data_IF_749744938827
#
_entry.id   IF_749744938827
#
_cell.length_a   1.000
_cell.length_b   1.000
_cell.length_c   1.000
_cell.angle_alpha   90.00
_cell.angle_beta   90.00
_cell.angle_gamma   90.00
#
_symmetry.space_group_name_H-M   'P 1'
#
loop_
_entity.id
_entity.type
_entity.pdbx_description
1 polymer ?
#
# COMPACT_ATOMS: atom_id res chain seq x y z
N UNK A 1 5.66 15.78 9.63
CA UNK A 1 6.09 15.39 8.37
C UNK A 1 6.11 14.03 8.54
N UNK A 2 6.03 12.87 6.89
CA UNK A 2 5.34 11.55 7.20
C UNK A 2 6.96 10.82 7.39
N UNK A 3 6.82 9.44 8.41
CA UNK A 3 7.61 8.68 8.08
C UNK A 3 8.10 7.81 7.35
N UNK A 4 9.73 7.85 6.49
CA UNK A 4 9.84 6.85 5.86
C UNK A 4 10.19 5.78 6.28
N UNK A 5 9.55 4.38 5.70
CA UNK A 5 9.94 3.17 6.06
C UNK A 5 10.42 2.64 4.90
N UNK A 6 11.51 2.00 5.47
CA UNK A 6 12.60 0.73 4.53
C UNK A 6 13.18 -0.13 4.93
N UNK A 7 13.76 -0.81 4.35
CA UNK A 7 14.13 -2.17 5.16
C UNK A 7 14.76 -2.48 6.77
N UNK A 8 15.50 -0.50 6.50
CA UNK A 8 16.47 -0.57 7.87
C UNK A 8 15.69 -0.33 9.23
N UNK A 9 14.70 0.39 8.49
CA UNK A 9 13.75 0.46 10.11
C UNK A 9 12.07 -0.13 10.45
N UNK A 10 11.99 -0.74 9.14
CA UNK A 10 10.60 -1.42 8.77
C UNK A 10 10.13 -2.38 10.65
N UNK A 11 10.87 -2.84 11.21
CA UNK A 11 10.42 -3.26 12.43
C UNK A 11 10.34 -2.47 13.51
N UNK A 12 11.26 -1.53 13.25
CA UNK A 12 10.87 -0.48 14.86
C UNK A 12 9.85 0.27 14.29
N UNK A 13 9.49 0.36 13.27
CA UNK A 13 8.27 1.22 13.04
C UNK A 13 7.00 0.10 13.08
N UNK A 14 7.29 -1.20 12.45
CA UNK A 14 5.31 -1.73 12.73
C UNK A 14 5.71 -2.24 14.31
N UNK A 15 6.51 -2.14 14.86
CA UNK A 15 6.53 -2.15 16.60
C UNK A 15 5.69 -1.01 17.05
N UNK A 16 6.15 0.20 16.58
CA UNK A 16 5.51 1.82 17.05
C UNK A 16 4.11 1.61 16.69
N UNK A 17 3.73 1.27 15.55
CA UNK A 17 2.56 1.28 15.05
C UNK A 17 1.31 0.69 15.86
N UNK A 18 2.14 -0.72 16.23
CA UNK A 18 0.90 -1.43 17.35
C UNK A 18 1.50 -1.15 18.41
N UNK A 19 2.31 -0.45 19.10
CA UNK A 19 1.92 0.24 20.37
C UNK A 19 1.36 1.14 20.89
N UNK A 20 0.70 1.58 19.12
CA UNK A 20 -0.70 2.78 18.89
C UNK A 20 -1.62 2.27 18.83
N UNK A 21 -1.76 1.07 18.01
CA UNK A 21 -2.78 0.53 17.85
C UNK A 21 -4.54 0.30 18.85
N UNK A 22 -4.25 0.09 20.13
CA UNK A 22 -4.87 0.12 21.53
C UNK A 22 -5.54 1.56 21.63
N UNK A 23 -4.81 2.72 21.54
CA UNK A 23 -5.35 4.11 21.29
C UNK A 23 -5.83 4.60 19.91
N UNK A 24 -5.20 4.48 19.03
CA UNK A 24 -5.95 4.91 17.64
C UNK A 24 -5.80 3.65 16.53
N UNK A 25 -7.29 2.96 16.67
CA UNK A 25 -8.12 2.12 15.80
C UNK A 25 -8.60 2.27 14.78
N UNK A 26 -8.12 3.47 13.98
CA UNK A 26 -8.65 3.58 12.92
C UNK A 26 -7.45 3.98 11.72
N UNK A 27 -7.60 3.13 10.88
CA UNK A 27 -5.92 3.32 9.53
C UNK A 27 -6.84 3.93 8.44
N UNK A 28 -6.84 5.12 8.36
CA UNK A 28 -6.41 5.11 6.97
C UNK A 28 -5.47 4.19 5.78
N UNK A 29 -5.63 3.85 4.65
CA UNK A 29 -4.57 3.44 3.90
C UNK A 29 -4.31 4.21 2.62
N UNK A 30 -3.63 4.25 1.53
CA UNK A 30 -3.37 4.76 0.55
C UNK A 30 -2.39 4.16 -0.09
N UNK A 31 -2.16 3.79 -1.41
CA UNK A 31 -1.12 3.16 -2.16
C UNK A 31 -0.72 3.90 -3.15
N UNK A 32 0.50 3.43 -3.73
CA UNK A 32 1.39 4.25 -5.00
C UNK A 32 1.43 2.86 -6.11
N UNK A 33 1.36 2.81 -7.24
CA UNK A 33 1.65 1.39 -7.76
C UNK A 33 1.87 2.53 -9.45
N UNK A 34 2.01 1.54 -10.06
CA UNK A 34 2.66 1.72 -11.84
C UNK A 34 1.77 2.38 -12.79
N UNK A 35 0.11 2.79 -11.93
CA UNK A 35 -0.75 3.20 -13.34
C UNK A 35 -1.47 1.96 -13.55
N UNK A 36 -2.16 1.99 -14.49
CA UNK A 36 -3.04 0.73 -15.03
C UNK A 36 -2.68 0.14 -16.28
N UNK A 37 -2.71 -0.92 -16.69
CA UNK A 37 -2.10 -1.61 -17.82
C UNK A 37 -3.85 -2.11 -18.64
N UNK A 38 -4.64 -1.96 -17.80
CA UNK A 38 -5.69 -2.10 -18.81
C UNK A 38 -7.08 -1.34 -18.30
N UNK A 39 -7.26 -0.25 -18.77
CA UNK A 39 -8.43 0.27 -18.22
C UNK A 39 -9.64 -0.13 -18.33
N UNK A 40 -10.39 0.76 -17.09
CA UNK A 40 -11.86 -0.05 -16.81
C UNK A 40 -12.82 1.02 -17.64
N UNK A 41 -13.78 0.60 -18.20
CA UNK A 41 -14.95 2.07 -18.74
C UNK A 41 -15.89 2.17 -17.72
N UNK A 42 -16.43 3.36 -18.05
CA UNK A 42 -17.61 4.11 -17.01
C UNK A 42 -18.36 3.01 -16.74
N UNK A 43 -19.06 2.47 -17.58
CA UNK A 43 -20.33 1.67 -17.53
C UNK A 43 -19.89 0.11 -17.80
N UNK A 44 -18.59 -0.16 -17.09
CA UNK A 44 -18.45 -1.59 -17.37
C UNK A 44 -19.16 -1.90 -15.58
N UNK A 45 -19.64 -3.35 -15.91
CA UNK A 45 -20.45 -4.00 -15.09
C UNK A 45 -19.56 -4.47 -13.57
N UNK A 46 -19.30 -4.82 -12.79
CA UNK A 46 -19.12 -5.30 -11.63
C UNK A 46 -18.35 -6.26 -11.61
N UNK A 47 -18.01 -7.32 -12.78
CA UNK A 47 -17.19 -8.32 -12.77
C UNK A 47 -16.40 -7.95 -14.01
N UNK A 48 -16.54 -6.93 -14.92
CA UNK A 48 -15.32 -6.32 -15.80
C UNK A 48 -14.86 -5.88 -14.94
N UNK A 49 -15.09 -4.88 -14.44
CA UNK A 49 -14.24 -3.77 -13.34
C UNK A 49 -13.35 -4.96 -12.47
N UNK A 50 -14.01 -5.82 -11.65
CA UNK A 50 -13.41 -6.83 -10.86
C UNK A 50 -11.79 -7.31 -11.86
N UNK A 51 -12.31 -8.17 -12.95
CA UNK A 51 -11.50 -8.80 -13.80
C UNK A 51 -9.97 -7.62 -14.12
N UNK A 52 -10.22 -6.10 -14.36
CA UNK A 52 -9.39 -5.25 -14.82
C UNK A 52 -8.85 -5.13 -13.72
N UNK A 53 -9.45 -4.82 -12.59
CA UNK A 53 -8.50 -4.66 -11.04
C UNK A 53 -7.66 -5.74 -11.16
N UNK A 54 -7.95 -7.18 -11.08
CA UNK A 54 -7.22 -8.16 -11.25
C UNK A 54 -6.45 -8.15 -11.97
N UNK A 55 -6.38 -7.92 -13.11
CA UNK A 55 -5.43 -7.88 -14.35
C UNK A 55 -4.62 -7.07 -13.99
N UNK A 56 -4.55 -5.73 -13.90
CA UNK A 56 -3.79 -4.58 -13.41
C UNK A 56 -2.68 -5.19 -12.18
N UNK A 57 -3.51 -5.49 -10.80
CA UNK A 57 -2.79 -5.73 -9.71
C UNK A 57 -1.85 -7.04 -10.05
N UNK A 58 -2.42 -7.87 -10.31
CA UNK A 58 -1.72 -9.35 -10.53
C UNK A 58 -0.62 -9.16 -10.86
N UNK A 59 -0.16 -7.93 -12.34
CA UNK A 59 0.75 -8.02 -13.15
C UNK A 59 1.58 -7.07 -12.61
N UNK A 60 0.76 -6.00 -11.77
CA UNK A 60 2.11 -4.73 -11.19
C UNK A 60 2.93 -5.01 -9.90
N UNK A 61 3.81 -4.15 -9.36
CA UNK A 61 4.20 -4.51 -8.18
C UNK A 61 3.99 -2.83 -7.56
N UNK A 62 3.23 -2.67 -6.12
CA UNK A 62 3.14 -1.96 -5.37
C UNK A 62 4.34 -1.10 -5.05
N UNK A 63 4.40 -0.02 -5.09
CA UNK A 63 5.73 1.04 -5.24
C UNK A 63 5.60 1.69 -3.92
N UNK A 64 4.36 1.98 -3.05
CA UNK A 64 4.13 2.56 -1.65
C UNK A 64 2.97 2.29 -0.94
N UNK A 65 3.07 2.00 0.33
CA UNK A 65 1.97 1.98 1.22
C UNK A 65 1.44 3.46 2.39
N UNK A 66 0.75 3.74 2.28
CA UNK A 66 0.81 5.34 3.25
C UNK A 66 -0.44 4.55 4.39
N UNK A 67 0.10 4.71 5.36
CA UNK A 67 -0.56 4.29 6.48
C UNK A 67 -0.61 5.82 7.75
N UNK A 68 -2.58 5.78 8.03
CA UNK A 68 -1.76 6.68 9.22
C UNK A 68 -3.00 6.33 10.27
N UNK A 69 -2.92 6.38 11.27
CA UNK A 69 -3.98 6.52 12.62
C UNK A 69 -4.73 7.71 13.36
N UNK A 70 -5.86 7.23 13.36
CA UNK A 70 -6.51 8.31 14.04
C UNK A 70 -7.17 7.58 15.30
N UNK A 71 -7.69 7.62 16.19
CA UNK A 71 -8.38 7.65 17.60
C UNK A 71 -10.29 8.19 16.76
N UNK A 72 -10.70 7.14 17.75
CA UNK A 72 -12.94 7.48 17.81
C UNK A 72 -12.74 9.16 17.09
N UNK A 73 -11.99 10.13 17.70
CA UNK A 73 -12.26 11.88 17.64
C UNK A 73 -11.79 12.22 16.37
N UNK A 74 -10.90 11.13 15.65
CA UNK A 74 -10.32 11.61 14.93
C UNK A 74 -8.94 12.56 14.92
N UNK A 75 -8.52 12.16 16.04
CA UNK A 75 -7.02 12.39 16.49
C UNK A 75 -5.74 11.76 16.39
N UNK A 76 -5.02 12.41 15.42
CA UNK A 76 -3.38 11.30 15.52
C UNK A 76 -2.58 11.47 16.57
N UNK A 77 -1.85 9.96 16.76
CA UNK A 77 -0.84 10.42 18.06
C UNK A 77 0.21 11.44 17.89
N UNK A 78 0.84 12.03 16.83
CA UNK A 78 1.17 13.12 16.90
C UNK A 78 0.67 14.10 15.40
N UNK A 79 1.53 15.09 15.51
CA UNK A 79 0.66 16.33 14.31
C UNK A 79 1.99 15.36 13.00
N UNK A 80 0.62 15.07 12.43
CA UNK A 80 1.25 14.46 10.81
C UNK A 80 1.73 13.24 10.84
N UNK A 81 1.30 12.12 11.59
CA UNK A 81 1.87 11.24 12.36
C UNK A 81 0.79 10.35 10.91
N UNK A 82 1.96 9.78 10.22
CA UNK A 82 1.83 8.87 9.09
C UNK A 82 3.23 8.45 8.77
N UNK A 83 2.93 6.72 8.02
CA UNK A 83 3.66 6.00 7.42
C UNK A 83 4.00 5.86 6.25
N UNK A 84 5.05 6.06 5.60
CA UNK A 84 5.25 5.26 4.00
C UNK A 84 6.41 4.31 3.78
N UNK A 85 5.10 3.18 3.76
CA UNK A 85 6.52 1.81 3.19
C UNK A 85 6.61 2.19 2.11
N UNK A 86 8.32 2.45 1.52
CA UNK A 86 7.99 2.03 0.54
C UNK A 86 8.76 0.68 -0.18
N UNK A 87 8.72 0.22 -1.10
CA UNK A 87 8.61 -1.32 -1.62
C UNK A 87 10.14 -1.21 -2.43
N UNK A 88 10.57 -2.16 -2.62
CA UNK A 88 11.83 -2.50 -3.45
C UNK A 88 11.39 -3.52 -4.89
N UNK A 89 10.44 -4.38 -5.00
CA UNK A 89 9.90 -5.15 -6.02
C UNK A 89 9.85 -4.53 -7.13
N UNK A 90 9.35 -3.00 -7.28
CA UNK A 90 9.24 -2.36 -8.52
C UNK A 90 10.85 -2.00 -9.69
N UNK A 91 10.77 -2.32 -10.06
CA UNK A 91 12.23 -1.49 -11.34
C UNK A 91 11.47 -1.21 -12.98
N UNK A 92 11.52 0.24 -13.33
CA UNK A 92 10.81 0.89 -14.19
C UNK A 92 11.22 0.59 -15.28
N UNK A 93 12.58 0.06 -15.56
CA UNK A 93 13.17 -0.62 -17.01
C UNK A 93 12.91 -1.95 -16.66
N UNK A 94 12.29 -2.46 -16.56
CA UNK A 94 11.94 -4.12 -16.67
C UNK A 94 10.06 -4.43 -16.48
N UNK A 95 9.54 -3.93 -15.24
CA UNK A 95 8.37 -4.19 -14.72
C UNK A 95 7.25 -3.23 -15.71
N UNK A 96 6.12 -3.53 -15.91
CA UNK A 96 5.10 -3.59 -16.48
C UNK A 96 4.59 -2.07 -15.75
N UNK A 97 4.56 -0.72 -16.50
CA UNK A 97 3.88 0.26 -15.64
C UNK A 97 3.27 1.50 -17.22
N UNK A 98 2.40 2.38 -16.74
CA UNK A 98 1.95 3.39 -17.41
C UNK A 98 2.85 4.62 -17.53
N UNK A 99 3.74 5.01 -18.65
CA UNK A 99 4.77 5.81 -18.65
C UNK A 99 4.18 7.11 -18.05
N UNK A 100 2.60 7.87 -18.24
CA UNK A 100 2.08 8.61 -17.77
C UNK A 100 2.53 8.44 -15.91
N UNK A 101 1.91 7.68 -15.40
CA UNK A 101 1.70 7.66 -14.21
C UNK A 101 3.58 7.56 -13.56
N UNK A 102 4.01 6.37 -14.53
CA UNK A 102 5.95 7.09 -13.85
C UNK A 102 6.72 8.24 -13.77
N UNK A 103 5.94 8.75 -14.94
CA UNK A 103 6.17 10.37 -14.94
C UNK A 103 5.57 10.95 -13.54
N UNK A 104 4.58 10.98 -13.05
CA UNK A 104 3.64 11.70 -12.25
C UNK A 104 4.70 11.56 -10.60
N UNK A 105 4.67 10.06 -10.83
CA UNK A 105 5.66 9.79 -9.55
C UNK A 105 6.75 10.59 -9.37
N UNK A 106 7.54 10.41 -10.44
CA UNK A 106 8.84 11.52 -10.45
C UNK A 106 8.58 12.68 -9.90
N UNK A 107 7.74 13.38 -10.59
CA UNK A 107 7.43 14.62 -10.32
C UNK A 107 7.38 14.69 -8.87
N UNK A 108 6.19 13.71 -8.27
CA UNK A 108 5.51 13.87 -6.78
C UNK A 108 7.12 13.19 -6.33
N UNK A 109 8.20 13.16 -6.58
CA UNK A 109 9.30 13.04 -6.02
C UNK A 109 9.77 11.27 -5.24
N UNK A 110 8.79 10.65 -6.01
CA UNK A 110 10.10 9.27 -5.96
C UNK A 110 10.70 9.28 -6.57
N UNK A 111 11.94 8.53 -5.93
CA UNK A 111 13.35 7.82 -6.60
C UNK A 111 13.25 6.19 -6.42
N UNK A 112 12.59 5.75 -7.41
CA UNK A 112 12.85 3.92 -7.60
C UNK A 112 13.90 3.63 -7.17
N UNK A 113 15.36 4.27 -7.71
CA UNK A 113 16.82 3.37 -7.04
C UNK A 113 17.06 3.64 -5.97
N UNK A 114 16.41 4.37 -5.39
CA UNK A 114 16.57 4.71 -4.00
C UNK A 114 15.40 3.49 -3.37
N UNK A 115 14.34 3.25 -3.82
CA UNK A 115 13.57 2.19 -3.41
C UNK A 115 14.33 0.99 -3.83
N UNK A 116 14.50 0.95 -4.68
CA UNK A 116 15.20 -0.70 -4.98
C UNK A 116 16.25 -0.93 -4.13
N UNK A 117 17.33 -0.05 -3.77
CA UNK A 117 18.02 -0.20 -2.75
C UNK A 117 17.95 -0.09 -0.84
N UNK A 118 17.13 0.76 -0.77
CA UNK A 118 16.59 0.85 0.46
C UNK A 118 15.22 0.10 0.96
N UNK A 119 14.25 0.32 0.45
CA UNK A 119 12.60 -0.45 0.17
C UNK A 119 12.79 -1.84 0.59
N UNK A 120 11.42 -2.39 0.79
CA UNK A 120 11.04 -3.33 1.86
C UNK A 120 10.79 -4.49 0.81
N UNK A 121 11.16 -5.36 0.89
CA UNK A 121 10.99 -6.74 0.48
C UNK A 121 9.43 -7.11 0.21
N UNK A 122 8.48 -6.74 -0.52
CA UNK A 122 7.01 -7.29 -0.39
C UNK A 122 6.79 -8.62 0.28
N UNK A 123 7.38 -8.90 -0.76
CA UNK A 123 7.10 -11.00 -0.54
C UNK A 123 7.51 -11.50 1.06
N UNK A 124 8.74 -10.35 1.32
CA UNK A 124 9.48 -10.96 2.56
C UNK A 124 8.73 -10.74 4.03
N UNK A 125 8.56 -9.05 3.92
CA UNK A 125 7.35 -8.64 4.91
C UNK A 125 6.00 -8.68 5.08
N UNK A 126 5.62 -9.24 3.87
CA UNK A 126 3.62 -9.63 4.08
C UNK A 126 3.52 -10.53 5.15
N UNK A 127 4.28 -11.14 5.49
CA UNK A 127 3.52 -12.16 7.14
C UNK A 127 3.49 -10.77 7.94
N UNK A 128 4.88 -9.99 8.16
CA UNK A 128 5.19 -9.01 9.35
C UNK A 128 3.91 -7.71 9.33
N UNK A 129 3.70 -7.85 7.78
CA UNK A 129 2.82 -6.20 7.64
C UNK A 129 1.28 -6.52 7.82
N UNK A 130 1.02 -8.19 7.96
CA UNK A 130 0.04 -9.00 7.62
C UNK A 130 -0.35 -9.03 9.58
N UNK A 131 0.29 -9.66 10.41
CA UNK A 131 0.07 -9.67 11.53
C UNK A 131 0.48 -8.66 12.16
N UNK A 132 0.95 -7.65 12.02
CA UNK A 132 1.24 -6.58 12.94
C UNK A 132 0.16 -5.16 12.21
N UNK A 133 0.14 -5.06 11.17
CA UNK A 133 -0.83 -4.03 10.59
C UNK A 133 -2.17 -4.46 10.30
N UNK A 134 -2.86 -5.68 10.09
CA UNK A 134 -4.00 -5.63 9.90
C UNK A 134 -4.47 -6.97 10.77
N UNK A 135 -3.68 -8.13 11.23
CA UNK A 135 -4.59 -9.31 12.28
C UNK A 135 -4.10 -9.07 13.39
N UNK A 136 -5.18 -7.83 14.17
CA UNK A 136 -5.27 -7.41 15.29
C UNK A 136 -6.13 -7.92 16.11
N UNK A 137 -6.27 -8.13 17.73
CA UNK A 137 -7.39 -8.33 18.63
C UNK A 137 -8.05 -7.08 18.62
N UNK A 138 -8.09 -6.18 17.76
CA UNK A 138 -8.96 -5.16 18.26
C UNK A 138 -9.76 -4.65 16.72
N UNK A 139 -10.84 -4.34 17.91
CA UNK A 139 -11.89 -3.83 16.53
C UNK A 139 -11.43 -2.62 15.78
N UNK A 140 -10.82 -2.77 14.57
CA UNK A 140 -10.23 -1.71 13.72
C UNK A 140 -10.76 -1.75 12.74
N UNK A 141 -11.14 -0.28 12.60
CA UNK A 141 -11.74 0.54 11.67
C UNK A 141 -10.18 0.57 10.04
N UNK A 142 -11.06 1.04 8.71
CA UNK A 142 -10.39 0.71 7.81
C UNK A 142 -10.96 2.19 6.90
N UNK A 143 -10.33 2.99 6.40
CA UNK A 143 -10.58 4.11 5.97
C UNK A 143 -9.66 3.90 4.29
N UNK A 144 -10.64 4.22 3.14
CA UNK A 144 -10.16 4.39 2.56
C UNK A 144 -10.89 5.66 1.24
N UNK A 145 -10.10 6.34 0.22
CA UNK A 145 -10.18 6.96 -0.76
C UNK A 145 -10.35 6.61 -2.24
N UNK A 146 -11.16 6.16 -2.78
CA UNK A 146 -11.34 5.36 -4.04
C UNK A 146 -10.80 3.69 -3.89
N UNK A 147 -10.24 3.71 -2.61
CA UNK A 147 -9.50 2.05 -2.61
C UNK A 147 -9.83 1.09 -2.98
N UNK A 148 -10.43 0.81 -4.28
CA UNK A 148 -10.50 -0.52 -4.83
C UNK A 148 -9.41 -1.09 -5.32
N UNK A 149 -8.42 -0.46 -5.73
CA UNK A 149 -7.14 -0.92 -5.81
C UNK A 149 -5.84 -0.70 -4.57
N UNK A 150 -5.67 0.06 -3.55
CA UNK A 150 -5.57 0.28 -2.66
C UNK A 150 -5.57 -1.60 -1.58
N UNK A 151 -6.66 -1.50 -1.81
CA UNK A 151 -7.25 -2.61 -1.24
C UNK A 151 -6.63 -4.10 -1.45
N UNK A 152 -7.00 -3.99 -2.80
CA UNK A 152 -6.49 -5.18 -3.99
C UNK A 152 -4.71 -5.46 -3.57
N UNK A 153 -4.36 -4.41 -3.66
CA UNK A 153 -2.97 -4.26 -3.76
C UNK A 153 -2.20 -4.82 -1.91
N UNK A 154 -3.33 -4.21 -1.08
CA UNK A 154 -2.62 -4.89 0.48
C UNK A 154 -3.25 -6.21 0.72
N UNK A 155 -4.17 -6.99 0.09
CA UNK A 155 -5.05 -8.22 -0.44
C UNK A 155 -3.81 -9.64 -1.04
N UNK A 156 -3.44 -8.61 -2.09
CA UNK A 156 -1.97 -9.25 -2.98
C UNK A 156 -0.49 -9.54 -1.92
N UNK A 157 -0.29 -8.38 -1.36
CA UNK A 157 0.75 -8.45 -0.74
C UNK A 157 0.21 -9.53 0.29
N UNK A 158 -0.86 -9.82 1.25
CA UNK A 158 -1.16 -10.50 2.45
C UNK A 158 -0.79 -12.06 2.05
N UNK A 159 -1.37 -11.77 1.11
CA UNK A 159 -1.92 -13.37 0.94
C UNK A 159 -0.81 -14.05 0.05
N UNK A 160 0.13 -13.08 -0.50
CA UNK A 160 1.17 -13.53 -1.95
C UNK A 160 0.50 -14.09 -3.04
N UNK A 161 -0.51 -14.17 -2.90
CA UNK A 161 -1.31 -14.80 -3.96
C UNK A 161 -2.01 -13.84 -4.85
N UNK A 162 -2.20 -14.17 -6.58
CA UNK A 162 -3.26 -13.28 -7.41
C UNK A 162 -4.30 -13.08 -6.63
N UNK A 163 -4.95 -11.99 -6.93
CA UNK A 163 -6.61 -11.99 -6.85
C UNK A 163 -7.41 -13.16 -6.99
N UNK A 164 -8.71 -13.45 -5.66
CA UNK A 164 -9.55 -14.31 -6.11
C UNK A 164 -9.95 -14.53 -7.85
N UNK A 165 -10.10 -15.16 -8.07
CA UNK A 165 -11.31 -15.38 -9.46
C UNK A 165 -12.95 -15.21 -8.57
N UNK A 166 -13.91 -14.71 -9.47
CA UNK A 166 -14.75 -14.69 -8.90
C UNK A 166 -15.45 -15.89 -8.72
#
# INVERSE_FOLDING_TARGET
MAINVGKANLVEQLELILSLRGSYSIVAIDTEFPGFIRDTPRNATEEERYNDVKHNVDNMHLIQLGVALFDEGGNTPWPGCCWQFNFSDFDPDVDTSSPDSIELLVQSGHDFQQNRRDGIDAQRCAYLVCVKLFCQPYSSKYITFHGLYDVAFVIKMITRARCPTP
#
